data_IF_072303552919
#
_entry.id   IF_072303552919
#
_cell.length_a   1.000
_cell.length_b   1.000
_cell.length_c   1.000
_cell.angle_alpha   90.00
_cell.angle_beta   90.00
_cell.angle_gamma   90.00
#
_symmetry.space_group_name_H-M   'P 1'
#
loop_
_entity.id
_entity.type
_entity.pdbx_description
1 polymer ?
#
# COMPACT_ATOMS: atom_id res chain seq x y z
N UNK A 1 15.02 -3.91 13.92
CA UNK A 1 14.54 -2.65 12.49
C UNK A 1 13.45 -1.98 13.05
N UNK A 2 12.85 -0.77 13.38
CA UNK A 2 11.75 0.12 13.34
C UNK A 2 10.82 -0.81 12.46
N UNK A 3 9.37 -0.48 13.61
CA UNK A 3 8.17 -1.48 13.16
C UNK A 3 7.28 -0.24 12.72
N UNK A 4 6.46 -0.62 11.44
CA UNK A 4 5.45 0.54 10.98
C UNK A 4 4.73 -0.27 10.72
N UNK A 5 3.29 0.14 10.81
CA UNK A 5 1.90 0.05 10.09
C UNK A 5 1.75 0.98 8.90
N UNK A 6 0.55 -0.03 8.00
CA UNK A 6 0.74 0.70 6.46
C UNK A 6 -0.94 0.45 6.28
N UNK A 7 -2.27 1.49 6.00
CA UNK A 7 -3.15 0.98 5.73
C UNK A 7 -3.49 1.77 4.73
N UNK A 8 -4.74 1.34 3.54
CA UNK A 8 -4.73 1.62 2.22
C UNK A 8 -6.71 2.11 2.31
N UNK A 9 -6.74 3.78 2.05
CA UNK A 9 -8.12 3.62 1.64
C UNK A 9 -8.30 3.14 0.25
N UNK A 10 -8.77 1.61 0.55
CA UNK A 10 -9.09 0.98 -0.78
C UNK A 10 -10.52 1.28 -1.68
N UNK A 11 -11.11 2.05 -1.40
CA UNK A 11 -12.37 2.65 -2.09
C UNK A 11 -11.40 3.94 -3.02
N UNK A 12 -10.52 4.31 -2.54
CA UNK A 12 -10.08 5.27 -3.42
C UNK A 12 -8.81 5.19 -4.23
N UNK A 13 -8.33 4.28 -4.13
CA UNK A 13 -7.03 3.56 -4.52
C UNK A 13 -7.58 2.96 -6.06
N UNK A 14 -6.99 3.18 -7.29
CA UNK A 14 -6.98 3.21 -8.82
C UNK A 14 -6.26 1.93 -9.18
N UNK A 15 -5.72 1.19 -8.05
CA UNK A 15 -4.81 -0.13 -8.67
C UNK A 15 -3.65 0.03 -9.90
N UNK A 16 -2.65 1.48 -9.76
CA UNK A 16 -2.07 1.63 -10.89
C UNK A 16 -0.69 1.09 -10.31
N UNK A 17 -0.02 0.19 -9.07
CA UNK A 17 0.78 -0.52 -8.95
C UNK A 17 2.10 0.47 -8.28
N UNK A 18 2.05 1.42 -8.62
CA UNK A 18 3.56 2.23 -8.12
C UNK A 18 3.99 2.07 -6.72
N UNK A 19 3.12 1.70 -6.14
CA UNK A 19 3.54 1.23 -4.61
C UNK A 19 3.92 0.11 -4.57
N UNK A 20 3.82 -0.73 -5.28
CA UNK A 20 4.76 -2.04 -5.61
C UNK A 20 6.00 -2.40 -5.92
N UNK A 21 6.61 -1.08 -6.69
CA UNK A 21 7.77 -1.25 -6.80
C UNK A 21 8.93 -0.18 -6.56
N UNK A 22 7.95 0.32 -5.33
CA UNK A 22 9.23 1.21 -4.48
C UNK A 22 9.12 0.69 -3.20
N UNK A 23 8.08 0.02 -2.36
CA UNK A 23 8.48 -1.04 -1.51
C UNK A 23 10.07 -1.72 -0.63
N UNK A 24 10.50 -1.29 0.05
CA UNK A 24 12.20 -1.79 -0.05
C UNK A 24 11.84 -3.23 0.87
N UNK A 25 11.17 -3.65 1.33
CA UNK A 25 10.43 -5.24 1.71
C UNK A 25 9.59 -5.86 0.91
N UNK A 26 9.20 -5.48 -0.37
CA UNK A 26 8.18 -6.61 -1.55
C UNK A 26 7.27 -6.82 -0.36
N UNK A 27 6.47 -5.92 0.46
CA UNK A 27 5.39 -6.11 0.75
C UNK A 27 3.76 -6.26 0.24
N UNK A 28 3.75 -4.72 -0.72
CA UNK A 28 3.13 -4.13 -0.84
C UNK A 28 2.36 -4.89 -2.97
N UNK A 29 1.56 -5.49 -2.90
CA UNK A 29 0.57 -6.07 -4.40
C UNK A 29 -0.50 -5.55 -4.53
N UNK A 30 -0.78 -5.45 -5.89
CA UNK A 30 -2.23 -5.14 -6.38
C UNK A 30 -2.81 -6.68 -5.97
N UNK A 31 -4.28 -6.33 -5.05
CA UNK A 31 -5.19 -7.62 -4.91
C UNK A 31 -5.81 -8.04 -6.06
N UNK A 32 -5.55 -8.96 -6.71
CA UNK A 32 -6.45 -9.66 -7.81
C UNK A 32 -7.88 -9.98 -7.51
N UNK A 33 -8.25 -10.68 -6.45
CA UNK A 33 -9.28 -10.85 -5.79
C UNK A 33 -10.22 -9.98 -5.14
N UNK A 34 -9.86 -8.89 -5.07
CA UNK A 34 -10.89 -7.54 -4.49
C UNK A 34 -11.03 -6.83 -5.70
N UNK A 35 -12.87 -6.20 -5.66
CA UNK A 35 -12.75 -5.15 -6.81
C UNK A 35 -13.46 -3.86 -5.68
N UNK A 36 -12.78 -2.96 -5.63
CA UNK A 36 -13.62 -1.71 -4.75
C UNK A 36 -14.19 -1.15 -5.29
N UNK A 37 -15.54 -0.25 -4.72
CA UNK A 37 -16.66 0.83 -4.92
C UNK A 37 -16.19 1.43 -6.97
N UNK A 38 -15.23 1.48 -7.63
CA UNK A 38 -14.96 2.47 -8.80
C UNK A 38 -14.26 1.27 -9.74
N UNK A 39 -14.44 -0.13 -9.32
CA UNK A 39 -14.20 -1.49 -10.16
C UNK A 39 -12.39 -1.75 -10.23
N UNK A 40 -12.17 -0.83 -9.57
CA UNK A 40 -10.34 -1.16 -9.54
C UNK A 40 -10.02 -2.28 -8.39
N UNK A 41 -9.19 -3.45 -9.14
CA UNK A 41 -8.37 -4.30 -7.67
C UNK A 41 -7.28 -3.32 -7.09
N UNK A 42 -7.90 -2.84 -6.14
CA UNK A 42 -6.99 -1.85 -5.08
C UNK A 42 -5.38 -2.69 -4.52
N UNK A 43 -4.33 -1.77 -3.83
CA UNK A 43 -3.45 -2.26 -3.15
C UNK A 43 -3.74 -2.27 -2.22
N UNK A 44 -2.69 -3.87 -1.51
CA UNK A 44 -2.70 -4.05 -0.64
C UNK A 44 -1.62 -4.61 0.28
N UNK A 45 -1.64 -5.51 1.16
CA UNK A 45 -0.18 -5.77 1.71
C UNK A 45 -0.26 -7.29 2.01
N UNK A 46 0.98 -8.12 1.88
CA UNK A 46 0.95 -9.48 1.89
C UNK A 46 1.57 -9.65 3.05
N UNK A 47 2.31 -9.22 3.83
CA UNK A 47 2.92 -9.36 5.25
C UNK A 47 3.48 -8.01 6.05
N UNK A 48 2.00 -7.58 6.28
CA UNK A 48 1.88 -6.34 7.29
C UNK A 48 3.20 -6.32 8.51
N UNK A 49 3.64 -7.18 9.22
CA UNK A 49 4.69 -7.28 10.26
C UNK A 49 5.56 -7.11 9.63
N UNK A 50 6.29 -7.29 8.51
CA UNK A 50 7.66 -6.51 7.28
C UNK A 50 7.67 -5.30 7.41
N UNK A 51 6.81 -4.46 7.43
CA UNK A 51 6.78 -3.47 7.18
C UNK A 51 7.70 -2.36 8.03
N UNK A 52 8.45 -1.21 7.59
CA UNK A 52 9.92 -0.97 8.95
C UNK A 52 9.10 0.43 8.49
N UNK A 53 8.10 1.10 8.30
CA UNK A 53 7.67 2.22 8.31
C UNK A 53 8.25 3.09 7.71
N UNK A 54 8.99 3.06 6.16
CA UNK A 54 9.91 3.66 5.45
C UNK A 54 9.11 5.25 4.34
N UNK A 55 7.66 5.08 4.22
CA UNK A 55 6.87 5.96 3.77
C UNK A 55 6.95 5.91 2.39
N UNK A 56 7.58 5.04 1.69
CA UNK A 56 8.23 5.24 0.12
C UNK A 56 6.66 4.92 -0.77
N UNK A 57 5.84 3.88 -0.12
CA UNK A 57 4.33 3.86 -1.07
C UNK A 57 3.49 5.16 -0.65
N UNK A 58 3.21 5.81 0.31
CA UNK A 58 3.15 7.14 0.50
C UNK A 58 3.54 7.73 -0.19
N UNK A 59 4.48 8.52 -0.21
CA UNK A 59 5.18 9.35 -1.19
C UNK A 59 4.75 9.05 -2.28
N UNK A 60 5.21 7.34 -3.07
CA UNK A 60 4.69 7.78 -4.36
C UNK A 60 3.52 7.62 -4.61
N UNK A 61 2.40 7.33 -4.00
CA UNK A 61 1.17 7.55 -4.09
C UNK A 61 0.87 8.44 -4.72
N UNK A 62 0.06 8.96 -6.16
CA UNK A 62 -0.18 9.97 -6.47
C UNK A 62 -1.72 10.54 -6.01
N UNK A 63 -2.55 9.83 -5.53
CA UNK A 63 -3.71 10.03 -4.84
C UNK A 63 -4.08 10.06 -3.66
N UNK A 64 -2.70 10.08 -2.56
CA UNK A 64 -2.50 10.03 -1.38
C UNK A 64 -3.40 9.06 -0.59
N UNK A 65 -3.65 8.13 -0.68
CA UNK A 65 -4.64 7.29 -0.20
C UNK A 65 -4.09 6.38 0.59
N UNK A 66 -2.65 5.98 1.00
CA UNK A 66 -1.69 5.09 1.54
C UNK A 66 -1.40 6.00 2.59
N UNK A 67 -1.90 5.71 4.62
CA UNK A 67 -0.90 6.15 5.47
C UNK A 67 -0.17 5.02 6.31
N UNK A 68 0.80 6.01 6.79
CA UNK A 68 2.44 5.14 7.37
C UNK A 68 2.43 5.71 8.98
N UNK A 69 2.11 4.94 9.61
CA UNK A 69 2.24 4.64 10.91
C UNK A 69 3.95 4.05 11.52
N UNK A 70 4.64 4.55 12.58
CA UNK A 70 5.58 4.28 12.56
C UNK A 70 5.68 4.25 14.59
N UNK A 71 6.44 3.38 14.80
CA UNK A 71 6.46 3.38 16.24
C UNK A 71 7.94 3.72 16.60
#
# INVERSE_FOLDING_TARGET
MAKGKVTFDVDRCKGCGLCTTVCPVNIVAIDKEKINAKGYNPASVTDADKCIGCTNCATMCPDSIITVERD
#
